data_IF_237059249731
#
_entry.id   IF_237059249731
#
_cell.length_a   1.000
_cell.length_b   1.000
_cell.length_c   1.000
_cell.angle_alpha   90.00
_cell.angle_beta   90.00
_cell.angle_gamma   90.00
#
_symmetry.space_group_name_H-M   'P 1'
#
loop_
_entity.id
_entity.type
_entity.pdbx_description
1 polymer ?
#
# COMPACT_ATOMS: atom_id res chain seq x y z
N UNK A 1 1.49 0.47 2.91
CA UNK A 1 0.14 1.05 3.06
C UNK A 1 -0.81 0.58 3.73
N UNK A 2 -2.22 0.73 4.77
CA UNK A 2 -2.96 0.17 5.52
C UNK A 2 -4.07 0.12 4.44
N UNK A 3 -4.43 1.02 3.48
CA UNK A 3 -5.93 1.07 2.92
C UNK A 3 -5.57 -0.01 1.55
N UNK A 4 -6.70 0.06 0.40
CA UNK A 4 -6.82 -0.86 -0.45
C UNK A 4 -8.02 0.18 -1.66
N UNK A 5 -7.62 -0.30 -3.17
CA UNK A 5 -8.53 0.14 -3.65
C UNK A 5 -9.83 -0.41 -3.78
N UNK A 6 -11.06 0.06 -4.19
CA UNK A 6 -11.91 -0.61 -4.23
C UNK A 6 -12.19 -1.77 -5.28
N UNK A 7 -13.29 -2.83 -4.25
CA UNK A 7 -13.03 -4.27 -4.79
C UNK A 7 -13.78 -3.97 -6.16
N UNK A 8 -14.69 -2.85 -6.44
CA UNK A 8 -14.82 -3.02 -7.86
C UNK A 8 -16.96 -4.02 -7.80
N UNK A 9 -17.13 -4.60 -8.68
CA UNK A 9 -17.92 -5.08 -9.14
C UNK A 9 -18.21 -6.87 -7.87
N UNK A 10 -18.83 -7.10 -7.07
CA UNK A 10 -18.44 -8.05 -6.17
C UNK A 10 -19.25 -9.10 -6.37
N UNK A 11 -20.17 -9.34 -7.65
CA UNK A 11 -20.57 -10.12 -8.14
C UNK A 11 -19.56 -10.88 -9.65
N UNK A 12 -18.33 -10.13 -9.80
CA UNK A 12 -17.09 -11.02 -10.79
C UNK A 12 -16.12 -11.58 -9.58
N UNK A 13 -16.06 -11.73 -8.67
CA UNK A 13 -15.23 -12.31 -7.85
C UNK A 13 -15.81 -13.82 -7.46
N UNK A 14 -15.03 -14.43 -7.79
CA UNK A 14 -15.01 -15.97 -6.91
C UNK A 14 -14.81 -16.05 -5.71
N UNK A 15 -14.40 -15.33 -4.90
CA UNK A 15 -14.88 -15.27 -3.58
C UNK A 15 -14.61 -14.08 -3.23
N UNK A 16 -15.34 -13.76 -1.81
CA UNK A 16 -15.74 -12.30 -1.16
C UNK A 16 -14.43 -11.66 -1.53
N UNK A 17 -14.27 -10.58 -1.74
CA UNK A 17 -13.59 -9.78 -1.57
C UNK A 17 -12.55 -9.14 -0.31
N UNK A 18 -13.56 -9.29 0.83
CA UNK A 18 -13.22 -8.85 2.27
C UNK A 18 -13.40 -10.05 3.26
N UNK A 19 -13.43 -10.75 2.73
CA UNK A 19 -12.81 -12.37 3.37
C UNK A 19 -12.00 -13.06 2.83
N UNK A 20 -11.07 -13.15 3.60
CA UNK A 20 -9.88 -13.94 3.63
C UNK A 20 -10.02 -15.08 3.66
N UNK A 21 -10.07 -15.86 1.84
CA UNK A 21 -10.43 -17.00 1.38
C UNK A 21 -9.38 -18.06 0.96
N UNK A 22 -8.58 -19.06 2.11
CA UNK A 22 -7.58 -19.95 1.85
C UNK A 22 -8.23 -20.83 0.41
N UNK A 23 -7.72 -20.77 -0.71
CA UNK A 23 -8.11 -22.12 -2.11
C UNK A 23 -6.52 -22.28 -2.25
N UNK A 24 -6.37 -23.82 -2.50
CA UNK A 24 -5.18 -24.37 -3.41
C UNK A 24 -3.87 -23.64 -2.99
N UNK A 25 -3.57 -23.44 -1.74
CA UNK A 25 -2.44 -22.55 -0.57
C UNK A 25 -2.30 -21.30 -1.50
N UNK A 26 -3.21 -20.43 -1.90
CA UNK A 26 -3.24 -19.21 -1.82
C UNK A 26 -4.47 -18.36 -0.64
N UNK A 27 -4.13 -17.41 -0.74
CA UNK A 27 -5.17 -16.54 0.13
C UNK A 27 -5.62 -15.21 -0.76
N UNK A 28 -7.09 -15.37 -0.94
CA UNK A 28 -7.66 -14.52 -2.16
C UNK A 28 -8.87 -13.62 -1.09
N UNK A 29 -8.21 -12.29 -1.27
CA UNK A 29 -8.83 -11.23 -0.76
C UNK A 29 -8.28 -9.74 -1.19
N UNK A 30 -9.20 -8.88 -1.14
CA UNK A 30 -8.68 -7.40 -1.68
C UNK A 30 -7.67 -7.11 -0.68
N UNK A 31 -6.70 -6.67 -1.07
CA UNK A 31 -5.69 -6.21 0.12
C UNK A 31 -4.83 -6.73 0.43
N UNK A 32 -4.96 -8.67 -0.02
CA UNK A 32 -4.12 -9.40 0.13
C UNK A 32 -3.03 -9.71 0.24
N UNK A 33 -2.53 -9.11 -1.30
CA UNK A 33 -1.04 -8.78 -1.62
C UNK A 33 -0.76 -7.28 -1.77
N UNK A 34 -1.65 -6.73 -2.18
CA UNK A 34 -1.27 -5.06 -1.92
C UNK A 34 -2.56 -4.44 -1.18
N UNK A 35 -2.19 -4.12 -0.03
CA UNK A 35 -0.04 -4.42 0.98
C UNK A 35 -1.07 -4.79 2.01
N UNK A 36 -2.12 -5.63 2.42
CA UNK A 36 -1.69 -6.52 3.64
C UNK A 36 -1.17 -7.37 4.16
N UNK A 37 -0.68 -7.84 3.23
CA UNK A 37 0.33 -9.20 3.67
C UNK A 37 1.84 -8.92 3.87
N UNK A 38 2.25 -7.78 3.26
CA UNK A 38 3.23 -6.85 3.51
C UNK A 38 3.72 -6.53 5.21
N UNK A 39 2.48 -5.90 4.96
CA UNK A 39 2.41 -5.06 6.32
C UNK A 39 2.43 -6.47 7.13
N UNK A 40 1.12 -7.20 7.30
CA UNK A 40 1.45 -7.97 8.37
C UNK A 40 2.59 -8.53 8.90
N UNK A 41 3.55 -9.09 7.79
CA UNK A 41 4.74 -9.88 8.00
C UNK A 41 5.71 -8.98 8.61
N UNK A 42 5.77 -7.47 8.01
CA UNK A 42 7.21 -6.41 8.96
C UNK A 42 6.28 -6.80 10.58
N UNK A 43 4.99 -6.53 10.92
CA UNK A 43 4.45 -6.32 12.67
C UNK A 43 4.91 -7.93 12.96
N UNK A 44 4.18 -9.04 12.59
CA UNK A 44 5.18 -10.29 12.78
C UNK A 44 6.23 -10.62 12.91
N UNK A 45 7.40 -10.12 11.91
CA UNK A 45 8.42 -9.85 12.10
C UNK A 45 9.28 -9.32 13.28
N UNK A 46 8.28 -7.78 13.56
CA UNK A 46 8.69 -7.14 14.82
C UNK A 46 8.33 -7.67 16.27
N UNK A 47 6.80 -8.26 16.07
CA UNK A 47 6.57 -9.26 17.62
C UNK A 47 7.39 -10.16 17.83
N UNK A 48 7.92 -11.04 16.83
CA UNK A 48 8.84 -12.34 17.29
C UNK A 48 10.12 -11.77 17.87
N UNK A 49 10.91 -10.55 16.87
CA UNK A 49 11.88 -9.76 17.43
C UNK A 49 11.84 -9.88 19.17
N UNK A 50 10.69 -8.82 19.10
CA UNK A 50 10.06 -8.91 21.07
C UNK A 50 10.43 -9.78 21.54
N UNK A 51 9.21 -10.77 21.22
CA UNK A 51 9.13 -11.86 22.42
C UNK A 51 11.06 -12.95 22.52
N UNK A 52 11.58 -12.70 21.33
CA UNK A 52 12.79 -13.35 21.29
C UNK A 52 13.75 -12.43 22.28
N UNK A 53 13.53 -11.44 22.88
CA UNK A 53 14.34 -9.92 22.96
C UNK A 53 15.74 -10.14 22.32
N UNK A 54 15.54 -9.67 21.11
CA UNK A 54 16.53 -9.59 20.22
C UNK A 54 17.30 -8.45 20.64
N UNK A 55 18.38 -8.23 20.74
CA UNK A 55 19.55 -7.08 21.01
C UNK A 55 19.59 -6.69 19.77
N UNK A 56 18.76 -5.28 19.29
CA UNK A 56 19.30 -4.35 18.39
C UNK A 56 20.09 -3.45 18.23
N UNK A 57 21.14 -3.62 17.33
CA UNK A 57 21.79 -2.18 17.23
C UNK A 57 21.41 -1.11 16.33
N UNK A 58 20.44 -0.52 16.87
CA UNK A 58 19.25 0.95 16.56
C UNK A 58 18.14 1.00 17.14
N UNK A 59 17.29 1.29 16.30
CA UNK A 59 15.52 1.16 16.11
C UNK A 59 15.07 1.12 14.87
N UNK A 60 13.93 -0.11 14.93
CA UNK A 60 12.35 -0.23 14.31
C UNK A 60 11.64 0.40 14.46
N UNK A 61 11.36 1.31 13.06
CA UNK A 61 10.11 2.10 13.27
C UNK A 61 9.22 1.72 12.40
N UNK A 62 7.90 1.27 12.48
CA UNK A 62 6.52 0.74 11.76
C UNK A 62 5.81 2.30 11.48
N UNK A 63 5.87 2.61 10.06
CA UNK A 63 5.43 3.12 9.38
C UNK A 63 3.91 2.92 8.47
N UNK A 64 3.06 2.52 9.21
CA UNK A 64 1.89 2.11 8.95
C UNK A 64 1.25 3.49 8.40
N UNK A 65 1.06 3.79 6.92
CA UNK A 65 0.35 4.96 6.25
C UNK A 65 -1.09 4.72 6.24
N UNK A 66 -2.28 5.76 5.10
CA UNK A 66 -2.97 5.11 4.54
C UNK A 66 -3.01 6.55 3.87
N UNK A 67 -4.07 6.01 2.42
CA UNK A 67 -4.24 7.06 1.55
C UNK A 67 -2.97 6.89 0.46
N UNK A 68 -2.35 5.89 0.03
CA UNK A 68 -1.53 5.29 -0.81
C UNK A 68 -1.97 5.10 -2.24
N UNK A 69 -3.16 4.64 -2.51
CA UNK A 69 -4.33 4.33 -3.44
C UNK A 69 -4.15 5.35 -4.37
N UNK A 70 -4.35 6.53 -3.45
CA UNK A 70 -5.17 7.88 -3.71
C UNK A 70 -4.16 9.14 -3.65
N UNK A 71 -3.03 9.02 -3.72
CA UNK A 71 -1.68 9.98 -3.64
C UNK A 71 -1.14 9.91 -2.33
N UNK A 72 -0.51 8.66 -1.75
CA UNK A 72 0.48 9.07 -0.75
C UNK A 72 0.02 9.74 0.29
N UNK A 73 -0.95 10.18 0.98
CA UNK A 73 -1.04 11.31 1.31
C UNK A 73 -0.55 10.99 3.34
N UNK A 74 -0.66 9.55 3.58
CA UNK A 74 -0.22 9.15 4.44
C UNK A 74 1.65 9.17 4.70
N UNK A 75 2.31 8.88 4.25
CA UNK A 75 3.57 9.31 3.61
C UNK A 75 4.28 10.52 3.39
N UNK A 76 3.85 11.36 2.63
CA UNK A 76 3.56 12.62 2.67
C UNK A 76 3.48 12.85 4.41
N UNK A 77 2.57 12.96 5.33
CA UNK A 77 2.62 13.43 6.47
C UNK A 77 3.62 13.25 7.39
N UNK A 78 3.48 11.81 7.59
CA UNK A 78 4.75 11.49 8.43
C UNK A 78 6.05 11.86 7.88
N UNK A 79 6.55 12.26 6.59
CA UNK A 79 7.61 12.76 6.17
C UNK A 79 7.86 14.18 6.92
N UNK A 80 6.33 15.11 6.64
CA UNK A 80 6.52 16.43 7.08
C UNK A 80 6.41 16.55 8.35
N UNK A 81 5.96 15.78 9.55
CA UNK A 81 6.05 15.93 10.75
C UNK A 81 7.70 15.06 11.02
N UNK A 82 8.53 14.67 10.29
CA UNK A 82 10.00 14.38 10.17
C UNK A 82 10.64 12.96 11.28
N UNK A 83 9.28 11.82 11.16
CA UNK A 83 9.15 10.75 11.34
C UNK A 83 10.06 10.21 10.20
N UNK A 84 10.53 10.37 9.19
CA UNK A 84 11.49 10.19 8.13
C UNK A 84 12.81 10.83 8.37
N UNK A 85 12.87 11.86 9.65
CA UNK A 85 14.08 12.57 9.25
C UNK A 85 15.30 11.85 9.55
N UNK A 86 15.66 10.66 10.35
CA UNK A 86 16.38 10.15 11.35
C UNK A 86 16.47 8.29 10.66
N UNK A 87 16.03 8.34 9.71
CA UNK A 87 16.21 6.98 8.95
C UNK A 87 18.16 6.93 8.49
N UNK A 88 18.18 5.63 8.53
CA UNK A 88 19.34 5.39 8.02
C UNK A 88 18.93 4.14 6.32
N UNK A 89 17.88 3.49 6.83
CA UNK A 89 17.49 2.80 5.62
C UNK A 89 15.76 2.82 5.70
N UNK A 90 15.36 2.26 4.68
CA UNK A 90 13.47 2.19 4.56
C UNK A 90 13.25 0.86 4.11
N UNK A 91 12.58 -0.04 4.32
CA UNK A 91 12.15 -1.19 3.73
C UNK A 91 10.57 -0.94 3.78
N UNK A 92 10.33 -0.95 2.46
CA UNK A 92 8.64 -1.09 2.08
C UNK A 92 8.02 -2.46 1.52
N UNK A 93 7.40 -2.53 2.21
CA UNK A 93 6.46 -4.28 1.72
C UNK A 93 5.90 -4.24 0.54
N UNK A 94 5.75 -3.35 -0.37
CA UNK A 94 5.18 -3.52 -1.37
C UNK A 94 6.09 -4.66 -2.43
N UNK A 95 4.58 -5.53 -3.15
CA UNK A 95 4.77 -6.97 -3.74
C UNK A 95 5.72 -6.84 -5.11
N UNK A 96 6.44 -7.10 -4.56
CA UNK A 96 7.70 -7.38 -5.78
C UNK A 96 8.54 -8.48 -6.34
N UNK A 97 7.06 -9.65 -6.29
CA UNK A 97 7.54 -11.20 -6.45
C UNK A 97 8.60 -11.66 -6.53
N UNK A 98 8.98 -11.30 -4.69
CA UNK A 98 10.24 -12.03 -4.40
C UNK A 98 11.46 -11.44 -4.71
N UNK A 99 11.57 -10.37 -4.90
CA UNK A 99 12.97 -9.42 -5.30
C UNK A 99 12.88 -8.54 -4.53
N UNK A 100 14.01 -8.21 -4.61
CA UNK A 100 14.99 -6.93 -4.05
C UNK A 100 14.55 -5.96 -5.13
N UNK A 101 13.22 -5.23 -5.05
CA UNK A 101 13.48 -3.82 -5.83
C UNK A 101 13.90 -2.87 -5.35
N UNK A 102 14.92 -1.83 -5.64
CA UNK A 102 15.46 -0.37 -5.09
C UNK A 102 15.23 1.35 -5.63
N UNK A 103 14.07 1.11 -6.67
CA UNK A 103 14.01 1.98 -7.32
C UNK A 103 12.44 2.22 -8.34
N UNK A 104 11.78 2.92 -8.08
CA UNK A 104 10.15 2.79 -8.55
C UNK A 104 10.03 3.94 -10.05
N UNK A 105 9.11 3.61 -10.97
CA UNK A 105 8.85 4.83 -11.47
C UNK A 105 8.31 5.80 -10.46
N UNK A 106 8.32 7.34 -11.43
CA UNK A 106 7.57 8.52 -10.44
C UNK A 106 6.23 8.14 -11.61
N UNK A 107 5.18 8.82 -11.02
CA UNK A 107 3.22 9.06 -11.33
C UNK A 107 2.86 10.43 -11.55
N UNK A 108 2.44 10.32 -12.80
CA UNK A 108 1.90 11.95 -12.90
C UNK A 108 0.72 12.04 -13.01
N UNK A 109 -0.35 12.24 -12.37
CA UNK A 109 -2.06 11.61 -12.79
C UNK A 109 -2.21 13.46 -13.20
N UNK A 110 -3.04 13.45 -14.23
CA UNK A 110 -3.26 14.95 -14.79
C UNK A 110 -4.46 14.44 -14.84
N UNK A 111 -5.41 15.81 -15.19
CA UNK A 111 -6.87 15.71 -15.27
C UNK A 111 -7.21 16.93 -16.18
N UNK A 112 -7.79 16.54 -17.39
CA UNK A 112 -8.29 17.73 -18.31
C UNK A 112 -9.56 17.77 -18.56
N UNK A 113 -10.18 19.43 -18.16
CA UNK A 113 -11.58 19.89 -17.52
C UNK A 113 -11.78 20.57 -19.08
N UNK A 114 -12.94 20.04 -19.87
CA UNK A 114 -13.10 20.79 -20.60
C UNK A 114 -14.38 21.54 -20.49
N UNK A 115 -14.77 22.51 -21.13
CA UNK A 115 -16.32 23.66 -20.43
C UNK A 115 -16.39 23.94 -21.80
N UNK A 116 -17.81 23.92 -22.31
CA UNK A 116 -18.28 24.26 -23.73
C UNK A 116 -19.81 24.77 -23.00
N UNK A 117 -20.33 25.65 -24.28
CA UNK A 117 -21.64 26.35 -24.53
C UNK A 117 -22.22 24.94 -25.19
N UNK A 118 -23.57 25.04 -24.84
CA UNK A 118 -24.44 24.02 -25.87
C UNK A 118 -24.65 24.55 -26.88
N UNK A 119 -24.28 23.89 -28.30
CA UNK A 119 -24.60 24.76 -29.44
C UNK A 119 -24.71 23.35 -30.15
N UNK A 120 -25.73 23.78 -31.55
CA UNK A 120 -25.83 23.03 -32.56
C UNK A 120 -25.01 22.11 -33.30
N UNK A 121 -24.34 21.42 -33.47
CA UNK A 121 -23.20 20.24 -33.84
C UNK A 121 -22.92 21.00 -35.37
N UNK A 122 -23.94 21.06 -36.08
CA UNK A 122 -23.92 22.17 -37.73
C UNK A 122 -23.87 23.36 -38.42
N UNK A 123 -24.03 24.29 -36.70
CA UNK A 123 -24.26 25.51 -37.32
C UNK A 123 -22.24 26.14 -36.94
#
# INVERSE_FOLDING_TARGET
>A
HMDVVDAGDVSKWKFPPFEATEHEGKIYGRGATDMKSGLAAMIIAMIELHEEKQKLNGKIRLLATVGEEVGELGAEQLTQKGYADDLDGLIIGEPSGHRIVYAHKGSINYTVKSTGKNAHSSM
#
